data_IF_476208302750
#
_entry.id   IF_476208302750
#
_cell.length_a   1.000
_cell.length_b   1.000
_cell.length_c   1.000
_cell.angle_alpha   90.00
_cell.angle_beta   90.00
_cell.angle_gamma   90.00
#
_symmetry.space_group_name_H-M   'P 1'
#
loop_
_entity.id
_entity.type
_entity.pdbx_description
1 polymer ?
#
# COMPACT_ATOMS: atom_id res chain seq x y z
N UNK A 1 -14.67 20.09 -5.71
CA UNK A 1 -13.50 19.50 -6.08
C UNK A 1 -12.24 20.80 -5.51
N UNK A 2 -12.23 21.72 -6.15
CA UNK A 2 -11.25 22.75 -5.45
C UNK A 2 -11.46 22.89 -4.00
N UNK A 3 -12.44 23.73 -3.28
CA UNK A 3 -13.17 23.71 -1.92
C UNK A 3 -12.84 22.90 -1.52
N UNK A 4 -13.05 21.24 -1.41
CA UNK A 4 -12.52 20.00 -0.71
C UNK A 4 -11.06 20.07 -0.61
N UNK A 5 -10.18 20.65 -1.43
CA UNK A 5 -8.94 20.19 -1.42
C UNK A 5 -8.28 21.54 -0.68
N UNK A 6 -8.60 22.91 -0.66
CA UNK A 6 -8.66 23.94 -0.29
C UNK A 6 -9.13 23.65 1.69
N UNK A 7 -9.89 22.92 1.90
CA UNK A 7 -10.24 23.06 3.07
C UNK A 7 -9.63 21.73 3.79
N UNK A 8 -8.86 20.86 3.31
CA UNK A 8 -7.81 20.00 3.50
C UNK A 8 -6.65 20.21 3.68
N UNK A 9 -6.12 21.24 2.81
CA UNK A 9 -4.71 21.71 3.00
C UNK A 9 -4.70 22.67 4.33
N UNK A 10 -6.16 23.47 4.57
CA UNK A 10 -6.03 24.59 5.52
C UNK A 10 -6.05 24.01 7.14
N UNK A 11 -6.55 22.53 6.95
CA UNK A 11 -6.69 22.00 8.22
C UNK A 11 -5.24 21.35 8.27
N UNK A 12 -4.69 20.85 7.77
CA UNK A 12 -3.23 20.63 7.65
C UNK A 12 -2.35 21.89 8.33
N UNK A 13 -2.58 23.10 7.80
CA UNK A 13 -1.67 24.26 8.27
C UNK A 13 -2.35 24.65 8.94
N UNK A 14 -3.63 24.81 9.67
CA UNK A 14 -3.81 24.76 11.66
C UNK A 14 -3.17 23.85 11.89
N UNK A 15 -3.18 22.75 11.51
CA UNK A 15 -1.92 21.64 12.75
C UNK A 15 -0.41 21.56 12.33
N UNK A 16 0.15 23.12 11.53
CA UNK A 16 1.59 23.23 11.24
C UNK A 16 2.44 22.01 10.62
N UNK A 17 1.34 21.06 9.86
CA UNK A 17 1.85 19.65 8.46
C UNK A 17 2.45 20.36 7.45
N UNK A 18 1.88 21.48 6.76
CA UNK A 18 2.85 22.22 5.96
C UNK A 18 3.34 24.00 5.65
N UNK A 19 4.12 23.92 7.18
CA UNK A 19 5.25 24.75 6.69
C UNK A 19 6.58 24.39 6.39
N UNK A 20 7.61 25.46 5.81
CA UNK A 20 8.62 24.85 5.33
C UNK A 20 9.50 24.90 6.89
N UNK A 21 10.12 24.34 6.62
CA UNK A 21 11.37 23.76 7.60
C UNK A 21 12.41 23.32 7.01
N UNK A 22 13.78 23.16 7.85
CA UNK A 22 14.83 23.36 7.50
C UNK A 22 15.26 22.17 6.46
N UNK A 23 14.44 21.16 6.81
CA UNK A 23 14.35 20.00 5.84
C UNK A 23 13.25 19.24 5.10
N UNK A 24 12.14 20.43 4.63
CA UNK A 24 11.21 20.29 4.38
C UNK A 24 10.38 21.80 3.30
N UNK A 25 11.05 21.32 2.18
CA UNK A 25 10.38 22.49 1.24
C UNK A 25 9.92 22.20 -0.23
N UNK A 26 8.62 23.64 -0.81
CA UNK A 26 7.49 23.09 -1.35
C UNK A 26 8.02 24.02 -2.52
N UNK A 27 8.12 23.59 -3.81
CA UNK A 27 8.17 24.48 -5.33
C UNK A 27 6.95 24.00 -5.92
N UNK A 28 6.26 25.40 -6.69
CA UNK A 28 5.17 24.95 -7.48
C UNK A 28 5.97 24.50 -8.75
N UNK A 29 4.98 23.57 -9.20
CA UNK A 29 5.67 22.98 -10.93
C UNK A 29 4.57 23.52 -12.07
N UNK A 30 3.75 24.47 -11.40
CA UNK A 30 2.80 24.90 -12.89
C UNK A 30 3.16 25.55 -14.27
N UNK A 31 4.83 25.18 -14.53
CA UNK A 31 5.23 25.51 -15.57
C UNK A 31 6.21 24.30 -16.11
N UNK A 32 6.11 22.89 -15.55
CA UNK A 32 7.21 22.19 -15.45
C UNK A 32 7.73 22.37 -14.48
N UNK A 33 9.03 21.29 -14.14
CA UNK A 33 9.74 21.00 -12.94
C UNK A 33 10.76 22.25 -12.97
N UNK A 34 10.79 22.41 -12.04
CA UNK A 34 11.13 24.06 -11.35
C UNK A 34 12.61 24.21 -11.74
N UNK A 35 13.45 25.02 -11.69
CA UNK A 35 15.14 25.30 -11.92
C UNK A 35 15.52 25.09 -10.77
N UNK A 36 14.79 25.99 -9.32
CA UNK A 36 15.14 26.11 -8.00
C UNK A 36 14.95 24.65 -7.82
N UNK A 37 14.75 23.65 -8.24
CA UNK A 37 14.65 22.06 -7.24
C UNK A 37 16.04 21.77 -7.21
N UNK A 38 16.83 22.04 -8.20
CA UNK A 38 18.16 21.55 -7.94
C UNK A 38 19.03 22.44 -7.02
N UNK A 39 18.86 23.70 -7.25
CA UNK A 39 19.88 24.55 -5.84
C UNK A 39 19.06 23.63 -4.46
N UNK A 40 17.92 23.27 -3.97
CA UNK A 40 17.47 22.74 -3.10
C UNK A 40 17.99 21.28 -2.74
N UNK A 41 18.36 20.45 -3.92
CA UNK A 41 18.68 18.91 -4.53
C UNK A 41 20.47 19.25 -3.63
N UNK A 42 20.67 20.08 -4.12
CA UNK A 42 22.15 20.91 -3.44
C UNK A 42 22.26 20.77 -2.27
N UNK A 43 21.24 21.68 -1.72
CA UNK A 43 21.42 22.18 -0.23
C UNK A 43 21.08 21.55 0.51
N UNK A 44 20.14 20.45 0.44
CA UNK A 44 19.79 18.87 1.09
C UNK A 44 20.56 17.79 1.18
N UNK A 45 21.17 17.64 -0.01
CA UNK A 45 22.61 16.69 -0.65
C UNK A 45 23.66 16.54 0.05
N UNK A 46 24.01 18.42 0.79
CA UNK A 46 25.13 18.63 1.47
C UNK A 46 24.54 19.12 3.51
N UNK A 47 23.31 19.13 3.71
CA UNK A 47 23.27 19.00 4.90
C UNK A 47 22.70 17.18 5.46
N UNK A 48 21.72 17.61 6.41
CA UNK A 48 21.35 16.05 6.92
C UNK A 48 20.33 15.69 6.29
N UNK A 49 20.12 16.16 5.06
CA UNK A 49 18.86 15.42 4.07
C UNK A 49 17.65 16.46 4.10
N UNK A 50 16.36 16.31 3.61
CA UNK A 50 15.43 16.69 3.21
C UNK A 50 14.70 16.29 2.20
N UNK A 51 13.04 17.37 2.40
CA UNK A 51 12.42 16.29 1.35
C UNK A 51 11.72 17.76 0.99
N UNK A 52 11.76 17.49 -0.74
CA UNK A 52 10.99 18.53 -1.88
C UNK A 52 9.40 17.59 -2.68
N UNK A 53 8.61 18.81 -1.75
CA UNK A 53 7.29 18.25 -2.62
C UNK A 53 7.28 19.55 -3.55
N UNK A 54 6.90 19.01 -4.32
CA UNK A 54 6.78 19.64 -6.00
C UNK A 54 4.94 19.35 -6.14
N UNK A 55 4.64 20.40 -7.02
CA UNK A 55 3.29 20.62 -7.31
C UNK A 55 2.43 21.95 -6.35
N UNK A 56 3.54 22.23 -5.39
CA UNK A 56 2.59 23.35 -4.38
C UNK A 56 3.25 24.55 -3.94
N UNK A 57 2.79 25.83 -4.60
CA UNK A 57 2.73 26.76 -4.50
C UNK A 57 2.79 27.59 -2.94
N UNK A 58 3.15 28.40 -1.97
CA UNK A 58 3.15 28.92 -1.33
C UNK A 58 2.71 30.23 -1.63
N UNK A 59 1.49 30.99 -1.07
CA UNK A 59 1.26 32.48 -1.19
C UNK A 59 0.56 33.16 0.41
N UNK A 60 1.37 34.28 0.75
CA UNK A 60 0.66 35.18 1.95
C UNK A 60 0.71 33.56 2.87
N UNK A 61 1.37 32.94 3.08
CA UNK A 61 1.75 31.67 4.24
C UNK A 61 0.43 30.59 3.63
N UNK A 62 0.35 30.29 3.02
CA UNK A 62 -1.07 29.63 2.69
C UNK A 62 -0.25 28.59 1.27
N UNK A 63 -0.72 27.19 1.42
CA UNK A 63 0.10 26.32 0.40
C UNK A 63 -1.50 25.95 -0.45
N UNK A 64 -0.45 25.93 -1.59
CA UNK A 64 -1.79 25.86 -3.00
C UNK A 64 -1.29 24.84 -3.85
N UNK A 65 -1.91 23.69 -4.05
CA UNK A 65 -1.42 22.26 -4.96
C UNK A 65 -1.98 23.08 -6.54
N UNK A 66 -1.23 23.35 -7.05
CA UNK A 66 -0.98 23.35 -8.62
C UNK A 66 -2.03 22.53 -9.81
N UNK A 67 -2.77 21.47 -9.37
CA UNK A 67 -3.98 21.24 -9.89
C UNK A 67 -3.26 19.97 -10.89
N UNK A 68 -2.39 19.07 -11.17
CA UNK A 68 -1.58 18.52 -11.66
C UNK A 68 -2.09 17.75 -12.64
N UNK A 69 -2.40 17.43 -13.51
CA UNK A 69 -2.79 15.91 -14.44
C UNK A 69 -1.54 15.29 -14.51
N UNK A 70 -1.98 13.73 -14.21
CA UNK A 70 -1.37 12.26 -13.88
C UNK A 70 -0.51 12.31 -15.05
N UNK A 71 -0.66 12.73 -16.77
CA UNK A 71 -0.44 12.56 -17.37
C UNK A 71 1.00 13.16 -17.68
N UNK A 72 0.97 15.04 -16.98
CA UNK A 72 1.62 15.57 -16.79
C UNK A 72 3.07 15.52 -15.81
N UNK A 73 2.61 15.14 -14.49
CA UNK A 73 2.86 14.13 -13.86
C UNK A 73 4.34 13.26 -14.37
N UNK A 74 3.60 12.62 -15.00
CA UNK A 74 4.69 11.15 -15.62
C UNK A 74 5.34 11.75 -16.28
N UNK A 75 4.73 12.52 -17.13
CA UNK A 75 6.30 13.19 -18.22
C UNK A 75 7.06 14.04 -16.87
N UNK A 76 6.82 14.60 -15.99
CA UNK A 76 7.68 15.70 -14.81
C UNK A 76 8.76 14.31 -14.30
N UNK A 77 8.30 13.37 -14.15
CA UNK A 77 9.03 12.24 -13.64
C UNK A 77 10.19 11.73 -14.61
N UNK A 78 9.88 11.79 -16.00
CA UNK A 78 10.81 11.34 -17.30
C UNK A 78 11.54 12.51 -16.98
N UNK A 79 11.10 13.62 -17.48
CA UNK A 79 12.32 14.85 -17.18
C UNK A 79 12.96 15.18 -15.73
N UNK A 80 12.70 14.58 -14.74
CA UNK A 80 13.46 14.39 -13.36
C UNK A 80 14.63 13.18 -13.77
N UNK A 81 14.22 12.28 -13.76
CA UNK A 81 15.39 11.28 -14.07
C UNK A 81 16.06 11.51 -15.21
N UNK A 82 15.87 12.27 -15.95
CA UNK A 82 16.36 12.29 -17.19
C UNK A 82 17.91 13.51 -16.62
N UNK A 83 17.02 14.67 -15.49
CA UNK A 83 18.08 15.57 -15.60
C UNK A 83 18.64 15.07 -14.07
N UNK A 84 18.15 14.61 -13.08
CA UNK A 84 19.48 13.87 -11.97
C UNK A 84 20.65 13.29 -12.74
N UNK A 85 19.92 12.47 -13.82
CA UNK A 85 21.39 11.60 -14.00
C UNK A 85 21.97 12.26 -14.91
N UNK A 86 21.85 13.38 -15.00
CA UNK A 86 22.96 14.29 -16.72
C UNK A 86 24.04 14.75 -15.33
N UNK A 87 25.27 14.76 -15.89
CA UNK A 87 26.55 14.61 -15.12
C UNK A 87 26.58 16.42 -15.19
N UNK A 88 26.28 16.78 -16.15
CA UNK A 88 26.38 18.66 -16.72
C UNK A 88 25.66 18.66 -15.79
N UNK A 89 24.74 18.52 -15.17
CA UNK A 89 23.79 19.22 -14.26
C UNK A 89 23.80 19.00 -13.14
N UNK A 90 23.83 17.67 -12.38
CA UNK A 90 24.00 16.74 -10.63
C UNK A 90 25.11 16.13 -11.09
N UNK A 91 25.88 16.47 -9.81
CA UNK A 91 27.36 15.87 -9.87
C UNK A 91 27.33 14.46 -9.48
N UNK A 92 26.13 14.19 -8.63
CA UNK A 92 26.10 12.80 -7.81
C UNK A 92 24.59 12.63 -8.57
N UNK A 93 24.09 11.47 -8.88
CA UNK A 93 22.53 10.74 -8.61
C UNK A 93 22.53 10.28 -7.08
N UNK A 94 22.10 10.88 -5.99
CA UNK A 94 22.22 10.54 -4.75
C UNK A 94 20.25 9.39 -4.52
N UNK A 95 19.12 9.59 -5.34
CA UNK A 95 17.92 9.10 -5.17
C UNK A 95 18.06 7.84 -6.13
N UNK A 96 16.99 6.81 -5.21
CA UNK A 96 16.40 5.76 -6.30
C UNK A 96 14.92 6.27 -6.52
N UNK A 97 14.86 4.82 -7.37
CA UNK A 97 12.74 4.68 -7.32
C UNK A 97 11.94 4.76 -6.30
N UNK A 98 12.69 4.44 -5.03
CA UNK A 98 12.06 4.14 -3.65
C UNK A 98 11.89 5.94 -2.70
N UNK A 99 12.46 6.19 -3.27
CA UNK A 99 12.91 8.19 -2.89
C UNK A 99 12.06 8.86 -3.36
N UNK A 100 11.81 8.90 -4.48
CA UNK A 100 10.56 9.66 -5.62
C UNK A 100 9.44 9.00 -5.01
N UNK A 101 8.43 9.89 -4.44
CA UNK A 101 6.59 9.54 -3.98
C UNK A 101 6.17 9.92 -4.59
N UNK A 102 5.00 9.39 -5.59
CA UNK A 102 4.35 10.30 -6.30
C UNK A 102 2.41 10.27 -5.27
N UNK A 103 1.94 11.18 -5.38
CA UNK A 103 1.03 11.18 -5.01
C UNK A 103 -0.09 12.11 -5.03
N UNK A 104 -1.46 11.73 -5.56
CA UNK A 104 -2.39 12.15 -6.59
C UNK A 104 -3.15 13.24 -5.24
N UNK A 105 -3.58 14.73 -5.86
CA UNK A 105 -4.64 14.83 -4.73
C UNK A 105 -5.40 14.55 -4.01
N UNK A 106 -6.33 13.31 -4.31
CA UNK A 106 -7.23 12.64 -3.96
C UNK A 106 -6.69 11.85 -3.00
N UNK A 107 -5.06 11.32 -3.09
CA UNK A 107 -4.32 10.39 -2.52
C UNK A 107 -4.19 11.53 -1.22
N UNK A 108 -3.66 12.79 -1.11
CA UNK A 108 -3.50 13.79 0.11
C UNK A 108 -4.91 13.76 0.75
N UNK A 109 -5.79 13.89 0.32
CA UNK A 109 -7.08 13.69 0.65
C UNK A 109 -7.25 12.77 1.47
N UNK A 110 -7.08 10.97 1.24
CA UNK A 110 -7.35 10.55 1.60
C UNK A 110 -6.05 10.05 2.98
N UNK A 111 -4.82 10.68 2.95
CA UNK A 111 -3.88 10.48 3.91
C UNK A 111 -3.77 11.72 4.93
N UNK A 112 -4.43 12.85 4.82
CA UNK A 112 -5.03 13.71 5.63
C UNK A 112 -6.29 13.37 6.31
N UNK A 113 -7.35 12.68 5.86
CA UNK A 113 -8.30 12.13 6.71
C UNK A 113 -8.22 11.31 7.44
N UNK A 114 -6.72 10.38 7.11
CA UNK A 114 -6.84 9.44 7.96
C UNK A 114 -5.66 9.73 9.84
N UNK A 115 -5.15 11.01 9.58
CA UNK A 115 -4.51 11.47 10.10
C UNK A 115 -5.60 12.16 11.42
N UNK A 116 -6.59 12.95 10.43
CA UNK A 116 -7.42 14.05 11.11
C UNK A 116 -8.49 13.41 12.08
N UNK A 117 -8.63 12.06 11.44
CA UNK A 117 -9.71 11.02 12.22
C UNK A 117 -9.46 9.54 12.39
N UNK A 118 -7.75 9.38 12.47
CA UNK A 118 -7.39 8.30 13.16
C UNK A 118 -6.91 7.29 11.94
N UNK A 119 -8.35 7.11 11.58
CA UNK A 119 -8.78 6.25 10.49
C UNK A 119 -9.69 6.27 9.40
N UNK A 120 -9.52 6.24 8.41
CA UNK A 120 -10.21 6.31 6.98
C UNK A 120 -10.80 5.20 5.94
N UNK A 121 -11.94 5.26 5.76
CA UNK A 121 -13.06 3.81 5.07
C UNK A 121 -13.50 4.76 3.74
N UNK A 122 -13.07 3.53 3.09
CA UNK A 122 -14.10 3.86 1.74
C UNK A 122 -15.09 4.55 1.76
N UNK A 123 -15.93 4.31 2.43
CA UNK A 123 -17.39 5.11 2.96
C UNK A 123 -17.21 6.37 2.91
N UNK A 124 -16.51 7.02 4.40
CA UNK A 124 -16.06 7.88 4.28
C UNK A 124 -15.08 8.73 3.21
N UNK A 125 -14.73 8.22 2.41
CA UNK A 125 -13.85 8.79 1.32
C UNK A 125 -15.03 8.96 -0.25
N UNK A 126 -16.18 8.50 -0.10
CA UNK A 126 -17.42 9.06 -0.86
C UNK A 126 -18.01 9.72 -0.62
N UNK A 127 -17.98 10.72 0.31
CA UNK A 127 -18.02 11.69 0.78
C UNK A 127 -17.30 12.86 1.21
N UNK A 128 -16.14 13.00 0.33
CA UNK A 128 -14.99 13.60 0.12
C UNK A 128 -14.69 13.78 -0.96
N UNK A 129 -14.21 12.52 -1.99
CA UNK A 129 -14.05 12.50 -3.09
C UNK A 129 -14.92 11.84 -3.99
N UNK A 130 -15.06 12.86 -5.48
CA UNK A 130 -15.96 12.66 -6.16
C UNK A 130 -15.78 11.73 -7.04
N UNK A 131 -15.76 10.36 -6.76
CA UNK A 131 -15.08 9.29 -7.15
C UNK A 131 -15.81 7.79 -6.94
N UNK A 132 -16.17 6.78 -7.67
CA UNK A 132 -16.95 5.97 -7.44
C UNK A 132 -15.89 4.84 -6.98
N UNK A 133 -17.07 4.46 -5.46
CA UNK A 133 -16.49 3.37 -4.27
C UNK A 133 -14.94 2.23 -5.30
N UNK A 134 -14.82 2.19 -6.68
CA UNK A 134 -14.29 1.54 -7.10
C UNK A 134 -12.97 1.49 -7.58
N UNK A 135 -12.94 3.08 -7.54
CA UNK A 135 -11.70 4.06 -7.65
C UNK A 135 -10.86 4.02 -6.90
N UNK A 136 -11.62 4.35 -5.42
CA UNK A 136 -11.34 4.60 -4.20
C UNK A 136 -10.73 3.35 -3.67
N UNK A 137 -11.31 2.38 -3.87
CA UNK A 137 -10.97 0.61 -3.45
C UNK A 137 -9.61 0.76 -4.49
N UNK A 138 -8.96 1.27 -5.68
CA UNK A 138 -8.01 1.03 -6.22
C UNK A 138 -6.83 1.83 -5.24
N UNK A 139 -7.17 3.27 -4.97
CA UNK A 139 -6.42 4.20 -4.43
C UNK A 139 -5.86 3.91 -3.21
N UNK A 140 -6.58 2.97 -2.12
CA UNK A 140 -6.81 2.62 -0.79
C UNK A 140 -5.59 1.42 -0.80
N UNK A 141 -5.46 0.30 -1.74
CA UNK A 141 -4.78 -0.62 -2.03
C UNK A 141 -3.52 0.02 -2.50
N UNK A 142 -3.28 0.60 -3.72
CA UNK A 142 -2.56 1.55 -3.82
C UNK A 142 -1.14 2.13 -2.83
N UNK A 143 -2.35 2.96 -2.11
CA UNK A 143 -1.44 3.67 -0.83
C UNK A 143 -0.83 2.20 0.11
N UNK A 144 -1.71 1.16 0.32
CA UNK A 144 -1.32 0.04 1.14
C UNK A 144 0.02 -0.52 0.68
N UNK A 145 0.25 -0.36 -0.54
CA UNK A 145 1.84 -1.17 -1.15
C UNK A 145 2.82 -0.36 -1.83
N UNK A 146 2.37 0.86 -1.49
CA UNK A 146 3.15 1.87 -1.48
C UNK A 146 3.70 2.06 0.55
N UNK A 147 2.98 1.69 1.39
CA UNK A 147 3.33 1.42 2.25
C UNK A 147 2.33 2.12 3.04
N UNK A 148 2.33 3.79 3.06
CA UNK A 148 1.11 4.52 3.85
C UNK A 148 0.24 4.02 4.45
N UNK A 149 -0.32 3.26 4.38
CA UNK A 149 -2.15 2.88 5.01
C UNK A 149 -1.91 1.61 5.32
N UNK A 150 -2.07 0.83 6.86
CA UNK A 150 -2.65 -0.37 7.13
C UNK A 150 -3.83 -0.28 7.44
N UNK A 151 -3.99 -1.52 6.65
CA UNK A 151 -5.61 -2.24 6.66
C UNK A 151 -5.79 -3.27 7.73
N UNK A 152 -6.66 -2.52 8.79
CA UNK A 152 -7.14 -2.77 10.15
C UNK A 152 -7.50 -4.11 10.23
N UNK A 153 -8.73 -4.09 9.27
CA UNK A 153 -10.02 -4.99 8.99
C UNK A 153 -9.89 -5.74 8.03
N UNK A 154 -10.17 -6.44 7.48
CA UNK A 154 -10.46 -7.77 6.89
C UNK A 154 -11.97 -7.69 6.11
N UNK A 155 -12.66 -7.17 5.58
CA UNK A 155 -13.76 -7.07 5.22
C UNK A 155 -14.72 -5.80 4.56
N UNK A 156 -16.01 -6.05 4.27
CA UNK A 156 -16.98 -4.53 3.71
C UNK A 156 -16.65 -3.30 4.53
N UNK A 157 -16.46 -3.57 5.53
CA UNK A 157 -15.79 -2.54 6.49
C UNK A 157 -14.69 -2.32 6.36
N UNK A 158 -13.28 -2.45 5.89
CA UNK A 158 -12.21 -2.02 5.77
C UNK A 158 -12.00 -0.68 6.27
N UNK A 159 -11.65 -0.27 7.42
CA UNK A 159 -10.81 0.80 7.87
C UNK A 159 -9.21 1.03 7.44
N UNK A 160 -8.55 2.13 7.84
CA UNK A 160 -7.28 2.29 7.16
C UNK A 160 -6.74 3.10 8.16
N UNK A 161 -5.55 2.82 8.27
CA UNK A 161 -4.47 3.68 9.41
C UNK A 161 -3.24 4.31 9.04
N UNK A 162 -2.67 5.36 9.40
CA UNK A 162 -1.54 5.72 8.89
C UNK A 162 -0.44 5.06 9.52
N UNK A 163 0.83 4.02 8.55
CA UNK A 163 1.51 3.41 8.53
C UNK A 163 2.93 4.44 9.35
N UNK A 164 2.79 4.75 10.39
CA UNK A 164 3.80 5.06 11.45
C UNK A 164 5.15 4.59 10.90
N UNK A 165 5.22 3.55 10.29
CA UNK A 165 6.34 2.30 9.91
C UNK A 165 7.31 2.56 9.04
N UNK A 166 6.88 3.65 7.81
CA UNK A 166 7.51 3.97 6.98
C UNK A 166 8.38 5.05 7.70
N UNK A 167 9.69 5.15 7.31
CA UNK A 167 10.92 5.51 8.02
C UNK A 167 10.67 7.18 6.74
N UNK A 168 9.49 8.09 7.56
CA UNK A 168 10.27 9.69 7.59
C UNK A 168 10.56 9.27 8.05
N UNK A 169 11.77 9.82 8.78
CA UNK A 169 13.00 9.87 10.01
C UNK A 169 11.75 11.35 10.61
N UNK A 170 11.76 10.40 12.33
CA UNK A 170 10.97 11.14 13.39
C UNK A 170 11.68 12.65 13.71
N UNK A 171 11.11 14.08 13.75
CA UNK A 171 11.50 15.31 13.28
C UNK A 171 11.11 15.99 12.81
N UNK A 172 9.87 16.47 12.70
CA UNK A 172 8.88 17.27 13.79
C UNK A 172 7.51 16.60 13.22
N UNK A 173 6.83 15.53 13.88
CA UNK A 173 5.10 15.63 13.69
C UNK A 173 4.50 15.29 15.12
N UNK A 174 5.05 14.56 15.72
CA UNK A 174 3.99 13.58 16.87
C UNK A 174 4.59 13.08 18.06
N UNK A 175 6.13 13.94 18.09
CA UNK A 175 6.24 13.97 19.97
C UNK A 175 6.00 14.87 20.49
N UNK A 176 4.99 15.62 20.68
CA UNK A 176 4.46 16.19 21.90
C UNK A 176 3.20 16.59 22.73
N UNK A 177 2.43 15.60 22.16
CA UNK A 177 1.08 15.74 23.06
C UNK A 177 0.49 14.30 23.34
N UNK A 178 1.39 13.67 24.40
CA UNK A 178 0.38 12.43 25.83
C UNK A 178 1.33 13.18 26.73
N UNK A 179 1.57 14.51 27.43
CA UNK A 179 1.83 14.99 28.56
C UNK A 179 1.29 14.97 30.00
N UNK A 180 0.03 13.94 30.15
CA UNK A 180 -0.66 13.46 31.37
C UNK A 180 -1.79 12.78 31.41
N UNK A 181 -1.09 11.43 31.81
CA UNK A 181 -2.19 11.22 32.99
C UNK A 181 -1.12 9.80 33.60
N UNK A 182 -1.93 9.13 35.01
CA UNK A 182 -1.67 8.46 35.59
C UNK A 182 -1.67 6.82 35.46
N UNK A 183 -0.61 5.89 35.47
CA UNK A 183 0.06 5.88 37.36
C UNK A 183 1.20 5.27 37.71
N UNK A 184 1.71 5.61 39.01
CA UNK A 184 3.09 4.76 39.21
C UNK A 184 2.04 3.66 40.25
N UNK A 185 2.91 2.17 39.40
CA UNK A 185 3.35 1.33 40.21
C UNK A 185 5.07 0.24 40.09
N UNK A 186 5.73 -0.70 40.98
CA UNK A 186 6.42 -0.97 41.88
C UNK A 186 7.37 -2.09 40.98
N UNK A 187 8.43 -1.98 40.89
CA UNK A 187 9.72 -3.01 41.29
C UNK A 187 9.22 -4.20 39.95
N UNK A 188 9.87 -5.45 39.79
CA UNK A 188 11.09 -6.06 39.91
C UNK A 188 11.96 -6.43 39.07
N UNK A 189 13.39 -7.15 39.30
CA UNK A 189 14.33 -7.65 38.20
C UNK A 189 14.13 -9.01 38.49
N UNK A 190 14.74 -9.27 36.69
CA UNK A 190 15.79 -10.40 36.99
C UNK A 190 15.90 -10.83 35.29
N UNK A 191 16.97 -10.61 34.55
CA UNK A 191 17.96 -11.66 34.00
C UNK A 191 17.70 -12.99 33.48
N UNK A 192 18.44 -13.21 32.32
CA UNK A 192 19.31 -14.44 31.63
C UNK A 192 18.08 -15.26 30.58
N UNK A 193 18.28 -16.02 30.11
CA UNK A 193 19.36 -15.97 29.58
C UNK A 193 19.23 -17.35 28.26
N UNK A 194 20.56 -17.58 27.45
CA UNK A 194 20.89 -18.48 26.86
C UNK A 194 19.81 -18.44 25.34
N UNK A 195 20.25 -18.82 24.06
CA UNK A 195 20.71 -19.86 23.11
C UNK A 195 19.64 -21.11 23.44
N UNK A 196 19.43 -21.92 22.28
CA UNK A 196 20.45 -22.07 20.79
C UNK A 196 19.54 -22.00 19.66
N UNK A 197 19.55 -22.58 18.51
CA UNK A 197 20.41 -22.92 17.71
C UNK A 197 20.81 -22.93 16.41
N UNK A 198 21.62 -23.58 15.18
CA UNK A 198 21.34 -24.17 13.89
C UNK A 198 21.18 -25.36 13.42
N UNK A 199 20.34 -25.31 12.66
CA UNK A 199 20.39 -27.00 11.71
C UNK A 199 20.40 -26.43 9.80
N UNK A 200 20.73 -26.91 9.43
CA UNK A 200 21.55 -27.31 7.82
C UNK A 200 21.07 -29.10 7.59
N UNK A 201 20.31 -28.67 6.15
CA UNK A 201 20.78 -30.27 5.56
C UNK A 201 20.48 -29.92 4.34
N UNK A 202 20.85 -30.13 3.52
CA UNK A 202 21.11 -30.85 1.78
C UNK A 202 19.56 -31.06 0.75
N UNK A 203 20.22 -30.85 -0.34
CA UNK A 203 19.20 -31.39 -1.42
C UNK A 203 18.89 -32.80 -1.26
N UNK A 204 17.44 -32.91 -1.83
CA UNK A 204 17.42 -34.00 -2.66
C UNK A 204 16.94 -33.52 -4.16
N UNK A 205 16.83 -33.94 -5.52
CA UNK A 205 16.58 -33.59 -6.64
C UNK A 205 16.11 -34.81 -6.92
N UNK A 206 14.45 -34.75 -7.08
CA UNK A 206 14.09 -35.86 -8.30
C UNK A 206 12.55 -35.34 -8.75
N UNK A 207 12.97 -34.91 -10.34
CA UNK A 207 12.18 -34.01 -11.26
C UNK A 207 11.88 -35.09 -12.03
N UNK A 208 10.25 -34.64 -11.81
CA UNK A 208 9.04 -35.07 -13.19
C UNK A 208 7.54 -33.91 -13.23
N UNK A 209 7.68 -33.09 -14.53
CA UNK A 209 6.97 -32.60 -15.12
C UNK A 209 7.05 -31.27 -14.20
N UNK A 210 8.19 -30.54 -15.01
CA UNK A 210 7.98 -28.97 -14.95
C UNK A 210 7.39 -28.78 -16.17
N UNK A 211 5.99 -28.79 -16.01
CA UNK A 211 5.54 -27.75 -17.07
C UNK A 211 4.98 -26.37 -16.59
N UNK A 212 5.36 -25.74 -18.06
CA UNK A 212 4.80 -24.36 -17.20
C UNK A 212 3.58 -23.88 -16.90
N UNK A 213 3.32 -24.06 -15.28
CA UNK A 213 2.38 -23.58 -14.62
C UNK A 213 1.36 -22.59 -15.29
N UNK A 214 1.59 -21.57 -16.26
CA UNK A 214 1.49 -20.35 -16.58
C UNK A 214 0.47 -20.75 -17.42
N UNK A 215 0.37 -21.69 -18.54
CA UNK A 215 -0.11 -22.18 -19.40
C UNK A 215 -1.42 -23.44 -19.75
N UNK A 216 -1.14 -24.25 -18.56
CA UNK A 216 -2.46 -25.05 -18.04
C UNK A 216 -3.66 -24.12 -18.82
N UNK A 217 -4.67 -25.21 -19.84
CA UNK A 217 -5.50 -24.59 -19.99
C UNK A 217 -6.89 -24.53 -19.22
N UNK A 218 -7.59 -24.51 -18.76
CA UNK A 218 -9.06 -24.03 -18.46
C UNK A 218 -9.18 -25.58 -18.05
N UNK A 219 -9.58 -26.29 -18.89
CA UNK A 219 -10.44 -28.03 -19.00
C UNK A 219 -9.02 -28.73 -18.15
N UNK A 220 -8.10 -28.59 -18.52
CA UNK A 220 -7.22 -29.53 -17.50
C UNK A 220 -6.77 -28.78 -16.14
N UNK A 221 -6.62 -27.64 -15.76
CA UNK A 221 -7.24 -27.57 -14.36
C UNK A 221 -7.76 -28.09 -13.54
N UNK A 222 -9.23 -27.58 -14.26
CA UNK A 222 -10.56 -28.27 -13.75
C UNK A 222 -10.33 -29.68 -13.81
N UNK A 223 -9.73 -30.41 -14.29
CA UNK A 223 -9.69 -31.99 -14.49
C UNK A 223 -8.86 -32.67 -13.03
N UNK A 224 -7.67 -31.45 -13.01
CA UNK A 224 -6.68 -31.82 -11.56
C UNK A 224 -7.23 -31.50 -11.02
N UNK A 225 -7.85 -30.51 -10.55
CA UNK A 225 -8.92 -30.13 -9.41
C UNK A 225 -9.67 -30.92 -8.78
N UNK A 226 -10.73 -31.84 -9.68
CA UNK A 226 -11.77 -32.59 -9.32
C UNK A 226 -10.66 -34.28 -9.03
N UNK A 227 -9.63 -34.16 -9.20
CA UNK A 227 -8.90 -35.29 -8.90
C UNK A 227 -8.14 -35.03 -7.32
N UNK A 228 -7.75 -34.02 -7.32
CA UNK A 228 -7.10 -33.51 -5.94
C UNK A 228 -8.28 -33.71 -4.79
N UNK A 229 -9.24 -33.23 -5.18
CA UNK A 229 -10.78 -33.13 -4.39
C UNK A 229 -11.13 -34.25 -4.34
N UNK A 230 -10.75 -35.35 -4.61
CA UNK A 230 -11.35 -36.82 -4.57
C UNK A 230 -11.36 -37.54 -3.15
N UNK A 231 -9.93 -37.34 -2.69
CA UNK A 231 -9.37 -38.47 -1.30
C UNK A 231 -10.21 -37.54 0.07
N UNK A 232 -9.98 -36.39 0.15
CA UNK A 232 -10.58 -35.33 1.41
C UNK A 232 -11.34 -34.29 0.86
N UNK A 233 -11.98 -33.72 1.88
CA UNK A 233 -12.23 -31.93 1.38
C UNK A 233 -11.02 -30.97 1.62
N UNK A 234 -11.13 -30.67 1.02
CA UNK A 234 -9.65 -29.07 0.94
C UNK A 234 -10.13 -27.85 0.20
N UNK A 235 -9.63 -26.86 1.50
CA UNK A 235 -9.83 -25.28 1.51
C UNK A 235 -9.38 -24.68 0.40
N UNK A 236 -9.54 -24.05 0.11
CA UNK A 236 -9.52 -23.02 -1.35
C UNK A 236 -7.78 -22.45 -0.88
N UNK A 237 -7.36 -22.02 -0.17
CA UNK A 237 -5.77 -22.07 0.15
C UNK A 237 -5.09 -23.55 -0.08
N UNK A 238 -5.79 -24.84 0.59
CA UNK A 238 -4.96 -26.12 -0.18
C UNK A 238 -5.26 -26.64 -1.71
N UNK A 239 -5.64 -25.93 -2.74
CA UNK A 239 -6.00 -25.80 -3.47
C UNK A 239 -5.19 -24.84 -4.17
N UNK A 240 -4.97 -24.08 -4.24
CA UNK A 240 -4.47 -22.85 -4.22
C UNK A 240 -2.84 -23.01 -4.45
N UNK A 241 -2.62 -23.72 -2.98
CA UNK A 241 -0.87 -24.44 -3.25
C UNK A 241 -1.01 -25.22 -4.06
N UNK A 242 -1.52 -26.34 -4.36
CA UNK A 242 -1.42 -27.53 -4.69
C UNK A 242 -1.82 -26.97 -6.65
N UNK A 243 -2.42 -26.07 -6.97
CA UNK A 243 -2.12 -25.52 -8.48
C UNK A 243 -1.60 -24.67 -9.09
N UNK A 244 -0.98 -23.87 -7.81
CA UNK A 244 -0.07 -22.87 -8.17
C UNK A 244 -0.82 -21.62 -8.90
N UNK A 245 -2.15 -21.13 -7.88
CA UNK A 245 -3.05 -20.33 -8.73
C UNK A 245 -3.54 -19.21 -7.25
N UNK A 246 -4.10 -18.08 -7.67
CA UNK A 246 -4.54 -17.62 -6.37
C UNK A 246 -6.17 -17.73 -5.98
N UNK A 247 -6.11 -18.00 -4.29
CA UNK A 247 -7.48 -18.24 -4.11
C UNK A 247 -8.93 -17.52 -4.49
N UNK A 248 -8.51 -16.32 -4.96
CA UNK A 248 -9.32 -15.34 -5.38
C UNK A 248 -10.05 -16.13 -7.14
N UNK A 249 -9.03 -16.09 -7.61
CA UNK A 249 -9.13 -16.93 -8.91
C UNK A 249 -9.91 -18.16 -9.05
N UNK A 250 -9.31 -19.14 -8.35
CA UNK A 250 -10.15 -20.34 -7.84
C UNK A 250 -11.31 -20.14 -7.50
N UNK A 251 -11.63 -19.64 -6.51
CA UNK A 251 -13.02 -19.16 -5.88
C UNK A 251 -14.19 -18.67 -6.67
N UNK A 252 -13.28 -17.85 -7.58
CA UNK A 252 -14.78 -16.76 -8.34
C UNK A 252 -14.87 -17.47 -10.11
N UNK A 253 -13.76 -17.96 -10.59
CA UNK A 253 -13.72 -18.75 -11.69
C UNK A 253 -13.68 -20.03 -11.81
N UNK A 254 -13.10 -20.91 -10.99
CA UNK A 254 -13.21 -22.29 -11.57
C UNK A 254 -13.89 -23.07 -10.23
N UNK A 255 -13.94 -23.14 -9.00
CA UNK A 255 -14.52 -23.73 -8.18
C UNK A 255 -16.22 -23.68 -8.21
N UNK A 256 -16.38 -21.85 -8.20
CA UNK A 256 -18.04 -21.52 -8.51
C UNK A 256 -18.02 -22.65 -9.73
N UNK A 257 -17.50 -22.27 -10.67
CA UNK A 257 -17.93 -23.50 -12.28
C UNK A 257 -18.60 -25.18 -11.96
N UNK A 258 -16.73 -25.41 -11.26
CA UNK A 258 -17.02 -26.72 -10.81
C UNK A 258 -18.10 -27.52 -10.22
N UNK A 259 -18.85 -26.26 -9.11
CA UNK A 259 -19.80 -26.63 -7.90
C UNK A 259 -21.22 -26.39 -8.91
N UNK A 260 -21.23 -25.88 -9.86
CA UNK A 260 -22.61 -25.97 -10.97
C UNK A 260 -22.36 -26.64 -12.08
N UNK A 261 -21.43 -27.62 -12.40
CA UNK A 261 -20.93 -28.30 -13.27
C UNK A 261 -21.85 -29.73 -12.26
N UNK A 262 -22.29 -29.92 -10.84
CA UNK A 262 -21.94 -31.15 -10.07
C UNK A 262 -20.92 -31.50 -9.57
N UNK A 263 -19.49 -31.24 -10.55
CA UNK A 263 -18.19 -31.89 -9.85
C UNK A 263 -17.87 -31.95 -8.40
N UNK A 264 -17.73 -30.69 -7.67
CA UNK A 264 -17.85 -30.20 -6.53
C UNK A 264 -19.11 -30.55 -5.36
N UNK A 265 -18.53 -30.79 -4.82
CA UNK A 265 -19.47 -30.22 -3.56
C UNK A 265 -19.05 -29.76 -1.91
N UNK A 266 -19.82 -28.64 -1.58
CA UNK A 266 -19.39 -28.23 -0.33
C UNK A 266 -19.68 -28.41 1.08
N UNK A 267 -18.46 -28.57 1.87
CA UNK A 267 -18.17 -29.24 3.56
C UNK A 267 -19.72 -28.15 4.57
N UNK A 268 -19.78 -26.99 4.20
CA UNK A 268 -20.84 -26.53 4.40
C UNK A 268 -21.77 -25.92 3.47
N UNK A 269 -22.86 -27.10 3.08
CA UNK A 269 -23.55 -26.88 1.92
C UNK A 269 -24.91 -24.58 2.06
N UNK A 270 -25.07 -25.02 3.27
CA UNK A 270 -26.11 -24.35 4.49
C UNK A 270 -25.33 -22.83 4.24
N UNK A 271 -24.17 -22.54 4.94
CA UNK A 271 -23.12 -21.24 4.82
C UNK A 271 -22.14 -21.38 3.61
N UNK A 272 -23.02 -20.59 2.73
CA UNK A 272 -21.41 -20.49 1.33
C UNK A 272 -20.34 -19.88 1.77
N UNK A 273 -20.31 -19.07 2.44
CA UNK A 273 -19.03 -18.20 2.68
C UNK A 273 -18.67 -18.57 4.46
N UNK A 274 -18.90 -20.36 4.93
CA UNK A 274 -17.99 -20.22 6.19
C UNK A 274 -17.02 -20.00 6.04
N UNK A 275 -15.97 -19.55 7.15
CA UNK A 275 -14.53 -19.53 7.25
C UNK A 275 -14.54 -20.28 7.00
N UNK A 276 -14.33 -21.94 7.37
CA UNK A 276 -13.83 -22.68 7.05
C UNK A 276 -14.54 -23.63 5.94
N UNK A 277 -14.54 -23.23 4.94
CA UNK A 277 -15.33 -23.58 3.54
C UNK A 277 -14.25 -24.70 2.97
N UNK A 278 -14.52 -26.14 2.71
CA UNK A 278 -13.47 -26.88 1.71
C UNK A 278 -14.62 -27.60 0.75
N UNK A 279 -13.93 -27.99 -0.38
CA UNK A 279 -14.66 -29.05 -1.07
C UNK A 279 -14.03 -29.58 -1.44
N UNK A 280 -14.72 -31.03 -1.96
CA UNK A 280 -14.39 -32.57 -2.22
C UNK A 280 -15.36 -32.43 -3.49
N UNK A 281 -14.58 -33.67 -4.70
CA UNK A 281 -15.61 -34.09 -5.49
C UNK A 281 -16.49 -35.15 -5.03
N UNK A 282 -17.77 -34.53 -5.93
CA UNK A 282 -19.45 -35.00 -5.34
C UNK A 282 -19.08 -36.32 -5.72
N UNK A 283 -19.53 -37.28 -4.88
CA UNK A 283 -19.86 -38.99 -5.40
C UNK A 283 -21.03 -39.08 -6.21
N UNK A 284 -21.27 -39.43 -7.03
CA UNK A 284 -22.58 -39.87 -8.14
C UNK A 284 -23.20 -40.92 -7.33
#
# INVERSE_FOLDING_TARGET
>A
MKEYLSNVLEILEEKGVLNESYDLEFKSAKGGLPRSLWESYSAFANSEGGTIILGVSEKDNYCYLDGLGEDVVRKWLDDFWNQINNKEKVSVNLLTAKDVRNMYGDALVILSTAEIEGVVSNLRLQGLLNKHSSEISIMLKDLCSQGYLNPENKGRWTSYHLNKGIGLKQGSLFENLDGHLNEKMDTSDKKDGHLNEKMDTSDKKDGHLGRNMQEIKSSELKSYIVEICSSKYLTIEEIAVKTRRTSKYLKNKIVSQLLKDGLLERLYPTTPNHPNQAYKKKQQ
#
